data_IF_143207728419
#
_entry.id   IF_143207728419
#
_cell.length_a   1.000
_cell.length_b   1.000
_cell.length_c   1.000
_cell.angle_alpha   90.00
_cell.angle_beta   90.00
_cell.angle_gamma   90.00
#
_symmetry.space_group_name_H-M   'P 1'
#
loop_
_entity.id
_entity.type
_entity.pdbx_description
1 polymer ?
#
# COMPACT_ATOMS: atom_id res chain seq x y z
N UNK A 1 -0.17 12.20 6.52
CA UNK A 1 0.54 13.34 4.99
C UNK A 1 -0.92 13.20 4.18
N UNK A 2 -0.96 13.79 2.97
CA UNK A 2 -2.27 14.36 2.39
C UNK A 2 -1.42 13.53 0.96
N UNK A 3 -2.61 13.28 0.07
CA UNK A 3 -2.56 12.27 -1.33
C UNK A 3 -1.45 13.42 -2.09
N UNK A 4 -1.83 14.59 -2.23
CA UNK A 4 -1.25 15.93 -3.11
C UNK A 4 0.50 15.45 -2.70
N UNK A 5 0.83 16.24 -1.51
CA UNK A 5 1.99 16.33 -1.11
C UNK A 5 2.86 14.92 -1.61
N UNK A 6 2.29 13.47 -1.52
CA UNK A 6 2.73 12.27 -1.84
C UNK A 6 3.02 12.62 -3.11
N UNK A 7 2.38 12.59 -4.18
CA UNK A 7 2.56 12.56 -5.71
C UNK A 7 3.42 13.46 -5.99
N UNK A 8 3.20 14.54 -5.37
CA UNK A 8 4.62 15.91 -5.58
C UNK A 8 6.08 15.53 -5.20
N UNK A 9 6.09 14.93 -4.19
CA UNK A 9 7.45 14.04 -3.59
C UNK A 9 8.14 12.91 -4.94
N UNK A 10 6.79 11.86 -5.28
CA UNK A 10 7.46 11.23 -6.08
C UNK A 10 7.81 11.91 -7.47
N UNK A 11 6.97 12.65 -7.74
CA UNK A 11 7.23 13.68 -9.02
C UNK A 11 8.53 14.55 -9.08
N UNK A 12 9.61 14.53 -7.79
CA UNK A 12 10.82 15.31 -8.22
C UNK A 12 11.51 14.25 -7.34
N UNK A 13 11.69 13.24 -7.62
CA UNK A 13 12.56 12.41 -7.38
C UNK A 13 13.68 11.85 -8.90
N UNK A 14 14.73 12.02 -8.52
CA UNK A 14 15.93 11.42 -9.74
C UNK A 14 15.77 10.31 -10.32
N UNK A 15 16.16 9.63 -11.09
CA UNK A 15 16.31 8.24 -11.86
C UNK A 15 16.52 7.43 -10.70
N UNK A 16 17.99 8.17 -10.09
CA UNK A 16 18.34 7.27 -9.13
C UNK A 16 18.22 7.30 -7.61
N UNK A 17 17.28 8.24 -7.28
CA UNK A 17 16.64 7.86 -6.43
C UNK A 17 15.22 7.18 -6.86
N UNK A 18 14.63 7.10 -7.77
CA UNK A 18 13.23 6.14 -7.99
C UNK A 18 13.79 4.57 -7.96
N UNK A 19 15.36 4.36 -8.38
CA UNK A 19 15.89 3.07 -8.59
C UNK A 19 16.07 2.45 -7.24
N UNK A 20 17.04 3.52 -6.25
CA UNK A 20 16.60 2.70 -4.88
C UNK A 20 15.47 3.17 -4.35
N UNK A 21 14.55 3.86 -4.52
CA UNK A 21 13.11 3.81 -3.82
C UNK A 21 12.24 2.23 -3.83
N UNK A 22 12.24 1.73 -5.37
CA UNK A 22 11.79 0.52 -6.09
C UNK A 22 12.42 -0.52 -4.87
N UNK A 23 13.89 -0.71 -5.31
CA UNK A 23 14.49 -1.87 -4.48
C UNK A 23 14.62 -1.37 -2.87
N UNK A 24 14.46 -0.53 -2.30
CA UNK A 24 13.49 -0.23 -0.95
C UNK A 24 12.34 -1.31 -1.27
N UNK A 25 11.32 -0.87 -1.70
CA UNK A 25 9.97 -1.44 -1.97
C UNK A 25 9.77 -2.94 -1.92
N UNK A 26 10.75 -3.29 -2.78
CA UNK A 26 10.92 -5.00 -3.23
C UNK A 26 11.67 -5.72 -2.35
N UNK A 27 12.88 -5.16 -1.88
CA UNK A 27 12.96 -5.55 -0.50
C UNK A 27 12.17 -5.40 0.83
N UNK A 28 11.64 -4.32 0.97
CA UNK A 28 10.51 -4.00 2.53
C UNK A 28 9.49 -5.52 2.09
N UNK A 29 8.72 -5.38 0.86
CA UNK A 29 7.85 -6.76 0.70
C UNK A 29 7.92 -8.18 0.91
N UNK A 30 9.71 -8.46 0.39
CA UNK A 30 10.25 -9.50 0.48
C UNK A 30 10.47 -10.15 1.74
N UNK A 31 10.69 -9.01 2.94
CA UNK A 31 11.45 -9.10 4.16
C UNK A 31 9.97 -9.51 5.05
N UNK A 32 8.46 -8.40 4.67
CA UNK A 32 7.62 -8.68 5.51
C UNK A 32 6.75 -9.76 4.73
N UNK A 33 6.66 -10.31 3.42
CA UNK A 33 6.33 -11.98 3.32
C UNK A 33 7.27 -13.16 4.37
N UNK A 34 8.64 -12.83 4.83
CA UNK A 34 9.45 -13.95 5.16
C UNK A 34 9.07 -13.58 6.70
N UNK A 35 9.32 -12.58 6.58
CA UNK A 35 8.51 -12.46 8.43
C UNK A 35 7.30 -13.00 8.90
N UNK A 36 6.93 -14.09 9.64
CA UNK A 36 5.48 -14.91 9.86
C UNK A 36 5.25 -14.17 11.06
N UNK A 37 5.64 -12.89 12.03
CA UNK A 37 5.33 -13.12 13.03
C UNK A 37 5.44 -11.26 13.31
N UNK A 38 4.10 -10.20 13.48
CA UNK A 38 4.22 -9.37 13.86
C UNK A 38 4.51 -8.37 12.67
N UNK A 39 3.92 -6.96 12.89
CA UNK A 39 4.70 -5.69 12.36
C UNK A 39 6.13 -5.41 12.65
N UNK A 40 7.03 -5.41 11.79
CA UNK A 40 8.56 -4.70 12.04
C UNK A 40 7.82 -2.73 11.53
N UNK A 41 8.09 -2.39 12.67
CA UNK A 41 7.98 -0.72 12.81
C UNK A 41 8.86 -0.12 11.14
N UNK A 42 8.34 0.25 10.12
CA UNK A 42 8.74 1.07 9.07
C UNK A 42 10.35 1.49 9.45
N UNK A 43 10.02 2.18 10.48
CA UNK A 43 11.18 3.19 11.15
C UNK A 43 12.57 2.21 11.46
N UNK A 44 12.20 0.68 11.84
CA UNK A 44 13.47 0.17 12.53
C UNK A 44 14.23 -0.53 10.54
N UNK A 45 13.46 -0.38 9.61
CA UNK A 45 13.87 -0.81 8.41
C UNK A 45 14.65 0.35 7.78
N UNK A 46 13.98 1.48 7.99
CA UNK A 46 14.67 2.64 7.56
C UNK A 46 16.04 2.77 7.87
N UNK A 47 16.06 2.74 9.28
CA UNK A 47 17.55 2.61 10.12
C UNK A 47 18.81 1.55 9.33
N UNK A 48 18.16 0.39 9.29
CA UNK A 48 19.12 -1.10 8.78
C UNK A 48 19.29 -0.97 7.54
N UNK A 49 18.64 0.50 6.70
CA UNK A 49 19.44 0.02 4.75
C UNK A 49 20.42 1.44 4.93
N UNK A 50 21.60 1.16 6.29
CA UNK A 50 22.57 1.93 5.85
C UNK A 50 23.04 2.95 4.77
N UNK A 51 22.45 4.45 4.79
CA UNK A 51 22.87 5.52 4.24
C UNK A 51 22.07 6.62 4.60
N UNK A 52 22.47 7.70 4.57
CA UNK A 52 22.18 8.89 4.69
C UNK A 52 21.08 9.46 3.90
N UNK A 53 19.28 8.95 3.71
CA UNK A 53 18.32 9.01 2.79
C UNK A 53 18.16 10.97 2.88
N UNK A 54 18.23 11.21 1.65
CA UNK A 54 18.05 12.40 1.40
C UNK A 54 16.48 12.58 2.48
N UNK A 55 15.88 13.74 3.35
CA UNK A 55 14.76 14.07 4.03
C UNK A 55 13.72 13.45 3.22
N UNK A 56 13.54 13.80 1.44
CA UNK A 56 12.57 13.43 0.69
C UNK A 56 12.08 11.28 0.79
N UNK A 57 13.42 10.95 0.54
CA UNK A 57 13.36 9.20 -0.09
C UNK A 57 12.97 9.02 1.45
N UNK A 58 13.20 9.46 2.93
CA UNK A 58 12.88 8.93 4.32
C UNK A 58 10.81 9.44 4.33
N UNK A 59 10.77 10.43 3.55
CA UNK A 59 9.28 10.71 3.99
C UNK A 59 8.12 10.21 2.83
N UNK A 60 8.77 9.82 1.29
CA UNK A 60 7.97 8.93 0.85
C UNK A 60 8.39 7.50 1.28
N UNK A 61 9.46 6.62 1.92
CA UNK A 61 9.08 5.59 2.38
C UNK A 61 8.34 5.42 3.59
N UNK A 62 8.34 6.13 4.65
CA UNK A 62 7.48 6.31 5.88
C UNK A 62 5.71 6.21 5.22
N UNK A 63 5.71 7.06 4.17
CA UNK A 63 4.35 7.60 3.65
C UNK A 63 3.46 5.81 3.11
N UNK A 64 4.66 5.16 2.03
CA UNK A 64 4.07 4.08 1.71
C UNK A 64 4.01 3.30 2.98
N UNK A 65 5.10 2.82 4.41
CA UNK A 65 5.10 1.60 4.93
C UNK A 65 3.90 1.77 5.89
N UNK A 66 3.24 3.06 6.10
CA UNK A 66 2.12 3.87 6.70
C UNK A 66 1.18 3.35 5.98
N UNK A 67 0.72 3.61 4.49
CA UNK A 67 -0.49 2.53 3.74
C UNK A 67 -0.42 1.05 3.83
N UNK A 68 1.14 0.82 3.65
CA UNK A 68 0.65 -0.72 3.67
C UNK A 68 0.55 -1.17 5.34
N UNK A 69 0.62 -0.69 6.52
CA UNK A 69 0.30 -1.28 7.45
C UNK A 69 -1.19 -1.25 7.49
N UNK A 70 -1.71 0.06 7.17
CA UNK A 70 -3.58 0.30 6.83
C UNK A 70 -4.22 -0.42 6.29
N UNK A 71 -3.11 -1.21 4.84
CA UNK A 71 -3.75 -2.30 3.90
C UNK A 71 -4.41 -3.40 4.68
N UNK A 72 -5.19 -4.07 3.99
CA UNK A 72 -5.53 -5.63 3.62
C UNK A 72 -4.16 -6.90 3.81
N UNK A 73 -4.06 -7.60 4.58
CA UNK A 73 -2.91 -8.68 4.75
C UNK A 73 -3.56 -9.64 3.46
N UNK A 74 -2.39 -10.14 3.38
CA UNK A 74 -2.53 -11.82 2.56
C UNK A 74 -3.01 -12.29 3.44
N UNK A 75 -4.34 -13.08 2.85
CA UNK A 75 -4.78 -13.90 4.15
C UNK A 75 -5.79 -13.99 5.07
N UNK A 76 -5.90 -12.46 5.19
CA UNK A 76 -7.45 -11.55 5.98
C UNK A 76 -8.66 -11.71 5.42
N UNK A 77 -9.66 -11.52 6.00
CA UNK A 77 -11.13 -12.55 5.21
C UNK A 77 -11.11 -10.95 5.32
N UNK A 78 -11.07 -10.46 3.63
CA UNK A 78 -12.02 -8.74 3.49
C UNK A 78 -13.56 -8.56 4.21
N UNK A 79 -13.58 -7.57 5.00
CA UNK A 79 -14.93 -6.90 5.63
C UNK A 79 -16.19 -7.28 4.30
N UNK A 80 -17.37 -7.75 4.74
CA UNK A 80 -18.43 -7.55 4.00
C UNK A 80 -18.81 -6.73 3.53
N UNK A 81 -19.45 -6.64 2.33
CA UNK A 81 -20.33 -4.90 2.09
C UNK A 81 -21.49 -5.34 1.53
N UNK A 82 -22.22 -4.75 1.19
CA UNK A 82 -23.53 -4.50 0.69
C UNK A 82 -23.68 -2.71 0.43
N UNK A 83 -23.30 -2.78 -1.10
CA UNK A 83 -23.15 -1.50 -1.58
C UNK A 83 -24.40 -1.32 -3.05
N UNK A 84 -25.21 -0.35 -3.04
CA UNK A 84 -25.82 -0.09 -4.59
C UNK A 84 -25.12 0.18 -5.38
N UNK A 85 -25.55 -0.36 -6.67
CA UNK A 85 -24.35 0.02 -7.87
C UNK A 85 -25.16 1.08 -8.05
N UNK A 86 -23.89 2.06 -9.28
CA UNK A 86 -23.89 2.86 -9.59
C UNK A 86 -25.25 2.99 -11.02
N UNK A 87 -26.08 4.00 -10.65
CA UNK A 87 -27.13 3.66 -11.66
C UNK A 87 -28.42 3.43 -11.13
N UNK A 88 -28.18 2.28 -10.99
CA UNK A 88 -29.27 1.51 -10.57
C UNK A 88 -29.87 1.11 -8.61
N UNK A 89 -30.99 0.53 -8.60
CA UNK A 89 -31.62 0.01 -7.07
C UNK A 89 -30.60 -1.17 -6.83
N UNK A 90 -30.24 -1.68 -7.89
CA UNK A 90 -29.54 -3.29 -7.60
C UNK A 90 -28.61 -2.86 -6.49
N UNK A 91 -28.50 -4.08 -6.02
CA UNK A 91 -27.33 -4.16 -4.84
C UNK A 91 -26.11 -5.31 -4.97
N UNK A 92 -25.06 -5.11 -4.59
CA UNK A 92 -23.89 -6.27 -4.22
C UNK A 92 -23.63 -6.18 -3.12
N UNK A 93 -23.46 -7.55 -2.90
CA UNK A 93 -23.14 -8.25 -1.32
C UNK A 93 -22.04 -8.77 -2.08
N UNK A 94 -20.31 -8.37 -1.46
CA UNK A 94 -18.89 -9.11 -1.71
C UNK A 94 -19.50 -10.76 -0.88
N UNK A 95 -19.68 -11.08 0.07
CA UNK A 95 -19.86 -12.21 0.34
C UNK A 95 -20.40 -13.59 -0.84
N UNK A 96 -21.27 -13.05 -2.03
CA UNK A 96 -21.83 -13.51 -2.92
C UNK A 96 -21.25 -14.24 -4.14
N UNK A 97 -19.70 -13.43 -3.61
CA UNK A 97 -19.08 -14.03 -4.50
C UNK A 97 -17.74 -15.36 -4.11
N UNK A 98 -17.80 -14.99 -3.07
CA UNK A 98 -17.15 -16.39 -2.15
C UNK A 98 -17.62 -17.74 -2.82
N UNK A 99 -15.93 -18.03 -2.91
CA UNK A 99 -15.92 -19.42 -3.36
C UNK A 99 -16.12 -19.80 -4.88
N UNK A 100 -16.37 -18.71 -5.56
CA UNK A 100 -17.05 -19.25 -7.36
C UNK A 100 -15.90 -18.39 -8.01
N UNK A 101 -14.65 -17.45 -8.06
CA UNK A 101 -13.97 -16.71 -8.57
C UNK A 101 -13.37 -15.78 -7.60
N UNK A 102 -12.32 -15.70 -8.45
CA UNK A 102 -11.09 -14.48 -7.94
C UNK A 102 -11.94 -13.35 -7.92
N UNK A 103 -12.28 -12.43 -7.00
CA UNK A 103 -12.51 -11.25 -6.93
C UNK A 103 -11.49 -9.82 -6.88
N UNK A 104 -11.82 -9.00 -8.08
CA UNK A 104 -10.89 -7.57 -7.74
C UNK A 104 -11.93 -6.28 -7.08
N UNK A 105 -11.41 -6.10 -5.68
CA UNK A 105 -11.68 -4.45 -5.35
C UNK A 105 -10.93 -3.44 -5.65
N UNK A 106 -11.41 -2.74 -6.18
CA UNK A 106 -11.36 -1.02 -6.87
C UNK A 106 -11.44 -0.19 -6.40
N UNK A 107 -10.71 0.98 -5.50
CA UNK A 107 -11.37 2.04 -4.95
C UNK A 107 -10.86 2.97 -5.94
N UNK A 108 -11.89 3.45 -6.56
CA UNK A 108 -11.54 5.05 -6.79
C UNK A 108 -12.50 5.99 -6.93
N UNK A 109 -12.21 7.50 -7.48
CA UNK A 109 -12.93 8.05 -7.43
C UNK A 109 -12.79 8.74 -9.53
N UNK A 110 -14.06 9.63 -9.63
CA UNK A 110 -14.08 10.41 -10.59
C UNK A 110 -13.99 12.02 -10.06
N UNK A 111 -13.33 12.66 -10.71
CA UNK A 111 -13.18 14.15 -10.26
C UNK A 111 -12.98 14.78 -11.74
#
# INVERSE_FOLDING_TARGET
MLKADRDQIMENLSAEDWKHFRQFIDDYRAKRRAASGGPMPAREMLDAIGGNPTSILRQAAEAVVLRDEMGPHAGDVPPDFDLKRMGSEERVRLSTFKGRRPVALIFGSYT
#
